data_IF_971015155329
#
_entry.id   IF_971015155329
#
_cell.length_a   1.000
_cell.length_b   1.000
_cell.length_c   1.000
_cell.angle_alpha   90.00
_cell.angle_beta   90.00
_cell.angle_gamma   90.00
#
_symmetry.space_group_name_H-M   'P 1'
#
loop_
_entity.id
_entity.type
_entity.pdbx_description
1 polymer ?
#
# COMPACT_ATOMS: atom_id res chain seq x y z
N UNK A 1 12.67 0.09 -23.72
CA UNK A 1 12.88 -0.51 -23.05
C UNK A 1 12.45 -1.92 -22.91
N UNK A 2 13.21 -2.72 -23.15
CA UNK A 2 12.15 -4.59 -22.80
C UNK A 2 10.75 -4.69 -23.47
N UNK A 3 10.61 -5.11 -24.51
CA UNK A 3 9.55 -5.60 -25.47
C UNK A 3 9.93 -7.26 -25.05
N UNK A 4 9.05 -7.16 -23.62
CA UNK A 4 9.41 -8.83 -23.53
C UNK A 4 7.76 -8.68 -22.84
N UNK A 5 6.78 -9.80 -23.49
CA UNK A 5 6.02 -10.04 -22.57
C UNK A 5 5.64 -10.20 -20.97
N UNK A 6 4.20 -10.04 -20.47
CA UNK A 6 4.63 -10.47 -19.37
C UNK A 6 4.29 -12.05 -18.89
N UNK A 7 5.71 -12.46 -17.42
CA UNK A 7 5.14 -13.64 -17.40
C UNK A 7 5.28 -13.56 -15.84
N UNK A 8 5.26 -14.65 -14.87
CA UNK A 8 4.73 -15.08 -13.56
C UNK A 8 5.13 -15.48 -13.02
N UNK A 9 6.13 -15.58 -11.97
CA UNK A 9 7.17 -15.97 -11.18
C UNK A 9 6.96 -16.11 -9.98
N UNK A 10 7.10 -16.51 -9.10
CA UNK A 10 6.65 -16.67 -7.01
C UNK A 10 8.26 -15.87 -7.02
N UNK A 11 7.31 -14.77 -6.64
CA UNK A 11 8.17 -13.23 -5.59
C UNK A 11 8.80 -13.89 -4.37
N UNK A 12 8.25 -14.63 -3.64
CA UNK A 12 7.97 -15.28 -2.37
C UNK A 12 8.33 -16.52 -2.58
N UNK A 13 9.42 -17.62 -0.71
CA UNK A 13 9.57 -18.92 -1.08
C UNK A 13 8.63 -19.16 0.25
N UNK A 14 8.13 -19.69 0.93
CA UNK A 14 7.22 -20.10 1.86
C UNK A 14 6.84 -21.62 1.89
N UNK A 15 6.46 -22.14 3.48
CA UNK A 15 6.03 -23.42 3.72
C UNK A 15 4.25 -23.17 2.80
N UNK A 16 3.63 -21.76 3.33
CA UNK A 16 2.07 -21.71 2.50
C UNK A 16 2.48 -21.96 1.16
N UNK A 17 1.62 -22.53 0.14
CA UNK A 17 2.17 -22.01 -1.00
C UNK A 17 0.69 -22.17 -1.76
N UNK A 18 0.25 -21.30 -2.55
CA UNK A 18 -0.67 -20.90 -2.71
C UNK A 18 -0.66 -21.37 -4.70
N UNK A 19 -1.37 -22.21 -5.27
CA UNK A 19 -1.92 -22.78 -6.57
C UNK A 19 -2.00 -21.55 -7.57
N UNK A 20 -1.05 -20.94 -7.96
CA UNK A 20 -1.02 -20.16 -8.87
C UNK A 20 -1.18 -20.22 -10.25
N UNK A 21 -0.07 -20.65 -11.22
CA UNK A 21 -0.06 -21.10 -12.25
C UNK A 21 -0.68 -22.38 -12.70
N UNK A 22 -0.58 -23.08 -12.00
CA UNK A 22 -1.40 -24.47 -11.96
C UNK A 22 -2.86 -24.16 -12.10
N UNK A 23 -3.77 -22.76 -11.82
CA UNK A 23 -5.00 -23.05 -12.17
C UNK A 23 -5.56 -22.13 -13.22
N UNK A 24 -4.35 -20.97 -13.36
CA UNK A 24 -3.98 -20.48 -14.80
C UNK A 24 -3.86 -21.22 -15.98
N UNK A 25 -3.19 -21.98 -15.35
CA UNK A 25 -2.82 -23.17 -16.78
C UNK A 25 -4.71 -23.48 -17.34
N UNK A 26 -5.19 -23.62 -16.81
CA UNK A 26 -6.92 -24.52 -17.59
C UNK A 26 -7.28 -23.28 -18.96
N UNK A 27 -6.84 -21.92 -18.66
CA UNK A 27 -7.08 -21.51 -19.83
C UNK A 27 -6.43 -21.70 -20.98
N UNK A 28 -5.05 -21.99 -20.86
CA UNK A 28 -4.65 -22.85 -22.48
C UNK A 28 -5.69 -23.83 -23.09
N UNK A 29 -7.04 -24.80 -22.09
CA UNK A 29 -7.81 -25.20 -23.21
C UNK A 29 -7.32 -26.87 -23.64
N UNK A 30 -5.79 -27.18 -22.41
CA UNK A 30 -5.88 -28.38 -23.15
C UNK A 30 -4.50 -28.21 -24.13
N UNK A 31 -4.36 -27.25 -24.34
CA UNK A 31 -3.00 -27.17 -25.11
C UNK A 31 -1.63 -26.51 -23.93
N UNK A 32 -1.80 -25.97 -23.23
CA UNK A 32 -0.58 -25.29 -22.05
C UNK A 32 0.33 -26.93 -21.52
N UNK A 33 1.53 -26.51 -21.93
CA UNK A 33 2.61 -27.10 -21.72
C UNK A 33 4.05 -27.07 -20.31
N UNK A 34 3.60 -28.28 -19.80
CA UNK A 34 4.57 -28.38 -18.13
C UNK A 34 6.07 -28.43 -18.52
N UNK A 35 6.93 -27.79 -17.79
CA UNK A 35 8.30 -28.13 -17.52
C UNK A 35 8.57 -28.04 -16.40
N UNK A 36 9.46 -28.91 -16.08
CA UNK A 36 10.20 -29.10 -14.90
C UNK A 36 11.52 -28.64 -14.42
N UNK A 37 12.18 -27.56 -14.41
CA UNK A 37 13.84 -26.76 -14.50
C UNK A 37 13.83 -26.77 -12.82
N UNK A 38 15.31 -26.75 -12.62
CA UNK A 38 15.85 -27.42 -11.38
C UNK A 38 15.35 -27.54 -10.30
N UNK A 39 13.48 -28.35 -10.60
CA UNK A 39 12.70 -28.95 -9.29
C UNK A 39 11.77 -28.01 -9.17
N UNK A 40 11.37 -27.12 -9.78
CA UNK A 40 10.69 -25.89 -10.16
C UNK A 40 9.42 -26.37 -11.21
N UNK A 41 8.38 -26.47 -11.35
CA UNK A 41 7.69 -26.65 -12.10
C UNK A 41 6.59 -25.30 -13.10
N UNK A 42 7.07 -25.02 -14.27
CA UNK A 42 6.37 -23.92 -14.78
C UNK A 42 5.41 -24.56 -16.08
N UNK A 43 4.56 -23.88 -16.19
CA UNK A 43 3.28 -23.60 -17.21
C UNK A 43 3.71 -22.81 -18.56
N UNK A 44 3.38 -23.30 -19.89
CA UNK A 44 3.38 -22.83 -21.39
C UNK A 44 2.20 -22.75 -21.49
N UNK A 45 1.43 -21.61 -21.26
CA UNK A 45 0.06 -21.23 -22.10
C UNK A 45 -0.22 -20.47 -23.22
N UNK A 46 -0.52 -21.14 -24.27
CA UNK A 46 -0.34 -20.88 -25.47
C UNK A 46 -1.74 -19.44 -25.57
N UNK A 47 -1.32 -18.37 -26.11
CA UNK A 47 -1.83 -16.98 -26.10
C UNK A 47 -1.89 -16.33 -27.07
N UNK A 48 -2.10 -15.47 -27.44
CA UNK A 48 -2.29 -14.66 -29.27
C UNK A 48 -0.94 -14.11 -29.44
N UNK A 49 -0.15 -13.42 -28.17
CA UNK A 49 1.38 -13.50 -28.29
C UNK A 49 2.26 -14.14 -28.53
N UNK A 50 1.95 -15.68 -28.27
CA UNK A 50 2.77 -16.39 -28.04
C UNK A 50 2.25 -17.27 -27.06
N UNK A 51 3.60 -17.40 -25.97
CA UNK A 51 2.87 -18.23 -24.63
C UNK A 51 2.78 -16.99 -23.52
N UNK A 52 1.83 -17.62 -22.52
CA UNK A 52 1.77 -16.89 -20.82
C UNK A 52 2.95 -18.27 -20.16
N UNK A 53 4.43 -17.92 -19.62
CA UNK A 53 5.07 -18.24 -18.63
C UNK A 53 4.77 -18.44 -17.35
N UNK A 54 4.01 -19.45 -16.27
CA UNK A 54 4.10 -19.16 -14.78
C UNK A 54 4.10 -20.37 -14.35
N UNK A 55 5.10 -19.59 -13.00
CA UNK A 55 5.27 -20.98 -12.13
C UNK A 55 4.43 -21.58 -11.05
N UNK A 56 4.04 -22.52 -11.20
CA UNK A 56 2.91 -23.40 -10.83
C UNK A 56 2.30 -22.84 -9.15
N UNK A 57 3.30 -22.36 -8.42
CA UNK A 57 2.90 -22.28 -6.99
C UNK A 57 3.75 -20.98 -6.78
N UNK A 58 3.59 -20.26 -5.83
CA UNK A 58 3.95 -18.74 -5.22
C UNK A 58 3.49 -19.35 -3.58
N UNK A 59 4.54 -18.60 -2.95
CA UNK A 59 5.05 -19.04 -1.44
C UNK A 59 3.62 -17.67 -1.08
N UNK A 60 2.83 -17.86 0.00
CA UNK A 60 2.57 -17.42 0.95
C UNK A 60 3.28 -16.92 2.11
N UNK A 61 3.38 -15.63 2.81
CA UNK A 61 3.46 -15.22 4.28
C UNK A 61 2.87 -14.31 4.89
N UNK A 62 2.81 -14.67 5.88
CA UNK A 62 2.05 -13.76 7.41
C UNK A 62 2.68 -12.47 6.67
N UNK A 63 1.85 -11.35 6.86
CA UNK A 63 2.33 -10.05 6.72
C UNK A 63 1.60 -9.27 7.24
N UNK A 64 1.84 -7.86 7.49
CA UNK A 64 1.30 -6.76 8.41
C UNK A 64 0.77 -5.92 7.15
N UNK A 65 -0.43 -5.18 7.67
CA UNK A 65 -0.69 -4.58 6.76
C UNK A 65 -1.64 -3.36 7.68
N UNK A 66 -1.58 -2.13 7.34
CA UNK A 66 -2.15 -1.03 8.07
C UNK A 66 -1.05 -0.03 8.85
N UNK A 67 0.17 -0.37 8.77
CA UNK A 67 0.97 1.25 9.09
C UNK A 67 0.97 2.43 8.28
N UNK A 68 1.23 3.49 8.87
CA UNK A 68 0.47 4.91 8.56
C UNK A 68 1.09 6.23 9.48
N UNK A 69 0.95 6.99 8.78
CA UNK A 69 1.21 8.18 8.94
C UNK A 69 0.33 8.71 8.03
N UNK A 70 0.19 10.16 8.89
CA UNK A 70 -0.61 11.45 8.48
C UNK A 70 0.18 12.71 8.38
N UNK A 71 -0.05 13.51 6.87
CA UNK A 71 0.84 14.55 7.19
C UNK A 71 -0.41 15.87 7.41
N UNK A 72 -0.24 16.60 8.14
CA UNK A 72 -1.15 18.03 7.96
C UNK A 72 -0.23 18.97 7.66
N UNK A 73 -1.35 19.65 6.77
CA UNK A 73 -0.06 20.92 6.05
C UNK A 73 -1.39 21.89 5.90
N UNK A 74 -0.72 23.05 5.61
CA UNK A 74 -1.55 24.50 5.08
C UNK A 74 -2.43 24.68 4.42
N UNK A 75 -2.03 23.72 3.29
CA UNK A 75 -2.81 23.37 2.15
C UNK A 75 -2.94 22.29 1.38
N UNK A 76 -3.88 21.80 0.58
CA UNK A 76 -4.02 20.78 -0.19
C UNK A 76 -2.92 20.39 -1.13
N UNK A 77 -2.57 21.74 -1.90
CA UNK A 77 -0.72 21.38 -2.51
C UNK A 77 0.23 20.87 -1.41
N UNK A 78 0.65 21.78 -0.56
CA UNK A 78 1.77 21.41 0.39
C UNK A 78 1.27 19.77 0.98
N UNK A 79 -0.08 19.13 1.20
CA UNK A 79 -0.04 18.18 1.35
C UNK A 79 0.43 16.60 0.47
N UNK A 80 -0.33 17.58 -0.72
CA UNK A 80 0.21 16.18 -1.75
C UNK A 80 1.53 16.48 -1.94
N UNK A 81 2.24 17.52 -2.19
CA UNK A 81 3.59 17.65 -2.60
C UNK A 81 4.79 16.62 -1.38
N UNK A 82 4.43 16.78 -0.23
CA UNK A 82 4.52 16.08 0.80
C UNK A 82 4.21 14.77 0.43
N UNK A 83 3.29 13.94 0.46
CA UNK A 83 3.11 12.57 -0.08
C UNK A 83 3.52 12.27 -0.99
N UNK A 84 3.93 13.00 -2.13
CA UNK A 84 4.50 12.16 -2.96
C UNK A 84 5.92 12.08 -3.19
N UNK A 85 6.47 13.42 -2.33
CA UNK A 85 8.09 13.10 -2.12
C UNK A 85 8.08 11.99 -0.87
N UNK A 86 7.11 11.34 0.06
CA UNK A 86 7.18 10.60 0.70
C UNK A 86 6.86 9.41 -0.06
N UNK A 87 6.32 9.09 -0.45
CA UNK A 87 5.78 7.77 -1.69
C UNK A 87 7.38 7.67 -2.54
N UNK A 88 8.09 8.51 -3.07
CA UNK A 88 9.21 8.46 -3.95
C UNK A 88 10.35 7.64 -3.56
N UNK A 89 10.17 7.96 -2.21
CA UNK A 89 11.26 7.49 -1.07
C UNK A 89 11.12 6.22 -1.07
N UNK A 90 9.72 6.14 -0.65
CA UNK A 90 9.68 4.59 0.24
C UNK A 90 9.24 3.55 -1.05
N UNK A 91 9.09 3.96 -1.94
CA UNK A 91 9.08 2.73 -3.21
C UNK A 91 10.61 2.43 -3.42
N UNK A 92 11.69 2.95 -2.96
CA UNK A 92 12.99 2.32 -3.31
C UNK A 92 13.12 1.36 -2.38
N UNK A 93 12.23 0.48 -1.28
CA UNK A 93 12.42 0.10 -0.20
C UNK A 93 11.53 -1.51 -0.78
N UNK A 94 12.51 -2.46 -0.65
CA UNK A 94 11.97 -3.43 -0.70
C UNK A 94 11.09 -3.90 0.29
N UNK A 95 9.93 -5.41 0.02
CA UNK A 95 8.95 -5.92 1.27
C UNK A 95 8.41 -4.96 1.62
N UNK A 96 7.64 -4.16 1.05
CA UNK A 96 6.68 -2.92 1.63
C UNK A 96 5.84 -2.34 0.38
N UNK A 97 4.64 -1.89 0.33
CA UNK A 97 3.61 -1.55 -0.98
C UNK A 97 2.81 -0.16 -0.09
N UNK A 98 2.74 1.06 -0.82
CA UNK A 98 1.86 1.96 -0.33
C UNK A 98 -0.07 1.60 -1.04
N UNK A 99 -0.83 0.53 -0.81
CA UNK A 99 -1.84 0.20 -1.80
C UNK A 99 -2.67 1.05 -1.97
N UNK A 100 -3.06 2.47 -1.61
CA UNK A 100 -3.68 3.46 -2.08
C UNK A 100 -3.37 4.17 -3.18
N UNK A 101 -4.38 4.49 -4.18
CA UNK A 101 -4.15 5.14 -5.24
C UNK A 101 -2.44 6.02 -5.56
N UNK A 102 -1.73 6.21 -5.87
CA UNK A 102 -0.25 7.05 -5.81
C UNK A 102 0.11 6.87 -4.70
N UNK A 103 -0.02 5.97 -3.81
CA UNK A 103 0.03 5.50 -2.58
C UNK A 103 -0.28 6.16 -1.44
N UNK A 104 -1.41 7.22 -1.62
CA UNK A 104 -1.82 8.31 -0.29
C UNK A 104 -3.25 8.26 -0.48
N UNK A 105 -3.73 8.47 0.85
CA UNK A 105 -4.83 8.66 1.36
C UNK A 105 -5.10 10.06 1.11
N UNK A 106 -6.74 10.47 0.90
CA UNK A 106 -7.05 11.49 1.28
C UNK A 106 -8.59 11.69 2.06
N UNK A 107 -9.20 10.16 2.11
CA UNK A 107 -10.57 10.11 2.53
C UNK A 107 -10.29 9.77 4.17
N UNK A 108 -9.55 9.76 5.03
CA UNK A 108 -9.11 9.17 6.27
C UNK A 108 -10.43 7.96 6.67
N UNK A 109 -10.43 7.11 7.44
CA UNK A 109 -11.28 6.78 8.27
C UNK A 109 -11.36 6.19 9.62
N UNK A 110 -12.49 5.86 10.22
CA UNK A 110 -12.94 5.86 12.05
C UNK A 110 -13.62 4.43 11.68
N UNK A 111 -13.11 3.99 12.35
CA UNK A 111 -14.44 2.59 13.05
C UNK A 111 -15.61 2.82 13.26
N UNK A 112 -16.64 2.55 12.79
CA UNK A 112 -18.02 2.73 13.05
C UNK A 112 -18.68 3.96 12.29
N UNK A 113 -19.92 4.16 12.41
CA UNK A 113 -21.00 5.39 12.04
C UNK A 113 -21.49 5.33 12.75
N UNK A 114 -22.26 6.91 12.51
CA UNK A 114 -23.60 6.67 12.99
C UNK A 114 -24.72 6.51 11.86
N UNK A 115 -24.00 5.62 10.91
CA UNK A 115 -25.14 4.75 10.34
C UNK A 115 -25.29 3.80 10.43
N UNK A 116 -26.11 2.76 11.27
CA UNK A 116 -25.62 1.21 11.62
C UNK A 116 -25.31 0.21 10.93
N UNK A 117 -25.60 0.76 9.47
CA UNK A 117 -24.87 -0.56 8.81
C UNK A 117 -23.80 -0.34 8.02
N UNK A 118 -22.83 1.07 8.47
CA UNK A 118 -21.87 0.97 8.05
C UNK A 118 -20.45 0.61 9.28
N UNK A 119 -19.57 -0.29 9.18
CA UNK A 119 -18.36 -0.63 9.57
C UNK A 119 -17.33 0.40 9.63
N UNK A 120 -17.13 1.71 8.81
CA UNK A 120 -16.06 2.79 9.16
C UNK A 120 -17.18 4.01 8.46
N UNK A 121 -16.34 5.16 8.71
CA UNK A 121 -16.94 6.38 8.43
C UNK A 121 -15.72 7.53 8.55
N UNK A 122 -15.90 8.68 7.57
CA UNK A 122 -14.79 9.51 8.11
C UNK A 122 -14.09 10.01 8.95
N UNK A 123 -12.84 10.09 9.55
CA UNK A 123 -12.36 10.31 10.39
C UNK A 123 -12.52 11.55 10.30
N UNK A 124 -13.87 12.27 11.11
CA UNK A 124 -14.35 14.05 11.18
C UNK A 124 -13.72 14.16 12.24
N UNK A 125 -12.26 13.71 13.02
CA UNK A 125 -11.38 14.54 13.99
C UNK A 125 -10.47 14.91 12.97
N UNK A 126 -9.76 14.37 11.85
CA UNK A 126 -8.90 15.01 10.95
C UNK A 126 -9.61 15.61 10.09
N UNK A 127 -10.77 15.84 9.78
CA UNK A 127 -11.76 16.61 8.76
C UNK A 127 -11.53 18.79 8.77
N UNK A 128 -10.48 18.65 7.85
CA UNK A 128 -10.70 20.29 7.78
C UNK A 128 -11.86 21.49 7.78
N UNK A 129 -13.08 20.68 7.04
CA UNK A 129 -14.16 20.91 7.04
C UNK A 129 -14.90 21.29 8.17
N UNK A 130 -14.39 20.25 8.98
CA UNK A 130 -15.55 19.96 10.01
C UNK A 130 -14.92 20.51 11.29
N UNK A 131 -13.87 21.23 11.30
CA UNK A 131 -13.15 21.68 12.79
C UNK A 131 -14.06 22.09 13.64
N UNK A 132 -15.11 23.08 13.30
CA UNK A 132 -15.80 24.04 14.50
C UNK A 132 -17.17 23.12 14.60
N UNK A 133 -17.31 22.00 14.12
CA UNK A 133 -18.36 21.29 14.33
C UNK A 133 -17.72 19.83 15.06
N UNK A 134 -17.23 19.31 15.48
CA UNK A 134 -16.73 18.13 15.86
C UNK A 134 -15.42 18.37 16.80
N UNK A 135 -14.82 17.29 17.87
CA UNK A 135 -14.08 17.21 18.24
C UNK A 135 -12.46 17.08 17.72
N UNK A 136 -12.15 18.42 16.79
CA UNK A 136 -11.02 17.98 15.93
C UNK A 136 -9.30 17.92 16.40
N UNK A 137 -9.37 16.90 15.99
CA UNK A 137 -7.64 17.18 16.25
C UNK A 137 -6.43 18.01 15.27
N UNK A 138 -7.42 19.11 14.51
CA UNK A 138 -6.95 19.82 13.87
C UNK A 138 -6.42 21.42 14.54
N UNK A 139 -4.55 21.70 14.23
CA UNK A 139 -5.23 23.36 14.44
C UNK A 139 -5.70 24.55 13.48
N UNK A 140 -5.77 25.75 13.93
CA UNK A 140 -6.54 26.40 12.99
C UNK A 140 -5.84 26.13 11.66
N UNK A 141 -4.68 26.55 11.58
CA UNK A 141 -3.48 26.60 10.29
C UNK A 141 -4.00 25.35 9.19
N UNK A 142 -4.25 23.87 9.85
CA UNK A 142 -4.36 22.82 8.62
C UNK A 142 -5.59 22.72 8.51
N UNK A 143 -5.10 23.22 6.56
CA UNK A 143 -6.17 23.32 5.64
C UNK A 143 -6.64 21.83 4.75
N UNK A 144 -5.09 20.79 4.87
CA UNK A 144 -5.33 19.61 4.10
C UNK A 144 -4.66 18.18 5.58
N UNK A 145 -5.45 17.17 5.03
CA UNK A 145 -4.94 16.35 5.81
C UNK A 145 -4.52 15.30 4.62
N UNK A 146 -3.39 14.48 4.59
CA UNK A 146 -3.34 13.00 3.81
C UNK A 146 -2.99 12.19 4.72
N UNK A 147 -3.04 10.89 4.09
CA UNK A 147 -2.48 9.67 4.97
C UNK A 147 -1.46 8.81 3.86
N UNK A 148 -0.82 8.56 4.75
CA UNK A 148 0.34 7.34 3.47
C UNK A 148 -0.17 5.71 4.41
N UNK A 149 -0.56 4.97 4.05
CA UNK A 149 -0.81 3.70 4.42
C UNK A 149 0.53 2.92 3.81
N UNK A 150 0.99 1.54 4.97
CA UNK A 150 1.84 0.77 4.41
C UNK A 150 1.48 -0.68 4.86
N UNK A 151 1.68 -1.50 4.04
CA UNK A 151 1.72 -2.93 4.20
C UNK A 151 3.39 -3.58 4.29
N UNK A 152 3.39 -4.49 4.63
CA UNK A 152 5.13 -5.17 4.60
C UNK A 152 5.23 -6.25 5.33
N UNK A 153 6.34 -7.11 4.72
CA UNK A 153 6.32 -8.35 5.23
C UNK A 153 6.96 -8.61 6.48
N UNK A 154 7.57 -7.70 7.30
CA UNK A 154 7.86 -7.59 8.24
C UNK A 154 7.91 -6.34 9.08
N UNK A 155 7.52 -6.19 10.81
CA UNK A 155 7.59 -4.76 11.47
C UNK A 155 8.87 -3.79 10.93
N UNK A 156 9.73 -4.39 10.67
CA UNK A 156 10.97 -3.64 10.66
C UNK A 156 10.93 -2.79 9.56
N UNK A 157 10.15 -3.98 8.35
CA UNK A 157 10.19 -3.15 6.87
C UNK A 157 9.41 -1.91 7.06
N UNK A 158 8.19 -2.17 7.62
CA UNK A 158 6.59 -1.24 7.68
C UNK A 158 8.11 0.08 8.60
N UNK A 159 8.64 -0.06 9.48
CA UNK A 159 9.33 0.75 10.54
C UNK A 159 10.06 1.54 9.74
N UNK A 160 10.79 0.96 8.42
CA UNK A 160 12.00 1.62 8.18
C UNK A 160 10.93 2.34 7.08
N UNK A 161 10.28 1.88 6.59
CA UNK A 161 9.50 2.72 5.29
C UNK A 161 8.72 3.71 6.07
N UNK A 162 7.98 3.63 7.42
CA UNK A 162 7.23 5.18 7.98
C UNK A 162 9.01 6.25 8.25
N UNK A 163 9.39 5.61 8.83
CA UNK A 163 10.90 6.26 8.75
C UNK A 163 11.36 7.14 7.56
N UNK A 164 11.66 6.44 6.59
CA UNK A 164 12.28 6.82 5.50
C UNK A 164 10.79 8.08 4.41
N UNK A 165 9.38 8.02 4.35
CA UNK A 165 9.20 8.91 4.48
C UNK A 165 8.88 9.93 4.84
N UNK A 166 9.05 9.56 5.98
CA UNK A 166 8.74 11.06 7.24
C UNK A 166 9.84 11.66 7.37
N UNK A 167 11.49 11.74 7.30
CA UNK A 167 12.56 12.24 6.98
C UNK A 167 12.62 12.09 5.60
N UNK A 168 12.20 11.72 4.55
CA UNK A 168 11.76 12.81 3.02
C UNK A 168 10.83 14.27 3.07
N UNK A 169 9.66 13.90 3.91
CA UNK A 169 8.99 15.11 4.08
C UNK A 169 9.81 16.33 4.90
N UNK A 170 10.40 15.68 6.14
CA UNK A 170 11.30 16.40 6.76
C UNK A 170 12.76 17.49 6.28
N UNK A 171 12.73 16.82 5.29
CA UNK A 171 13.94 17.14 4.38
C UNK A 171 13.50 18.53 3.06
N UNK A 172 11.95 18.72 3.06
CA UNK A 172 11.68 19.50 2.20
C UNK A 172 11.45 21.11 3.35
N UNK A 173 11.86 20.41 4.85
CA UNK A 173 11.69 22.05 5.33
C UNK A 173 10.49 22.64 5.60
N UNK A 174 10.84 23.88 6.56
CA UNK A 174 9.51 24.17 7.22
C UNK A 174 8.85 25.35 6.45
N UNK A 175 9.35 25.68 5.04
CA UNK A 175 9.11 26.29 4.22
C UNK A 175 7.49 25.62 3.26
N UNK A 176 7.62 24.19 3.50
CA UNK A 176 7.17 23.09 2.74
C UNK A 176 5.35 23.39 2.88
N UNK A 177 4.89 24.12 4.07
CA UNK A 177 3.80 24.47 4.31
C UNK A 177 3.39 22.96 5.26
N UNK A 178 4.05 21.57 5.73
CA UNK A 178 3.68 20.39 6.63
C UNK A 178 3.73 21.66 8.29
N UNK A 179 2.55 21.07 8.70
CA UNK A 179 3.15 21.62 10.43
C UNK A 179 2.77 20.44 11.14
N UNK A 180 3.09 19.23 10.96
CA UNK A 180 3.14 17.88 11.66
C UNK A 180 2.50 16.64 10.85
N UNK A 181 3.29 15.84 11.35
CA UNK A 181 3.61 14.28 11.45
C UNK A 181 2.45 13.85 12.75
N UNK A 182 1.62 13.05 12.32
CA UNK A 182 0.51 12.31 13.17
C UNK A 182 0.67 10.72 12.68
N UNK A 183 -0.30 9.35 13.21
CA UNK A 183 0.03 8.51 13.00
C UNK A 183 -2.02 8.09 13.58
N UNK A 184 -2.75 7.08 12.83
CA UNK A 184 -4.18 6.82 13.49
C UNK A 184 -3.68 5.64 13.78
N UNK A 185 -4.35 5.37 14.95
CA UNK A 185 -4.71 4.17 15.38
C UNK A 185 -5.72 4.38 16.26
N UNK A 186 -6.11 2.64 16.59
CA UNK A 186 -7.51 2.41 16.89
C UNK A 186 -7.67 2.13 18.65
N UNK A 187 -6.40 3.15 19.13
CA UNK A 187 -6.75 2.89 20.93
C UNK A 187 -6.21 1.77 21.41
N UNK A 188 -5.39 0.87 20.45
CA UNK A 188 -4.74 -0.34 21.29
C UNK A 188 -5.35 -1.71 21.07
N UNK A 189 -6.79 -1.18 20.86
CA UNK A 189 -7.92 -2.61 20.48
C UNK A 189 -7.90 -3.46 19.53
N UNK A 190 -7.63 -2.77 18.75
CA UNK A 190 -7.71 -3.85 17.01
C UNK A 190 -6.48 -4.17 16.18
N UNK A 191 -5.81 -3.68 16.37
CA UNK A 191 -4.21 -4.08 15.58
C UNK A 191 -3.01 -5.34 16.40
#
# INVERSE_FOLDING_TARGET
ALDTFAEAFAGIASEDMISLGKHLRYFGDGFQTSKLIAGKRYWRIPVMDGEFLTEETTGMVRAIGGGNFLILATSQPAALAAAEAAIEAMKTLPNVIMPFPGGVVRSGSKVGSKYKTMFASTNDAFCPTLKGITNSELSPEIESVMEIVIDGLTFEDIAKSMKTGIEAICKLGAGSGVKRISAGNYGGKLG
#
